data_IF_423943824906
#
_entry.id   IF_423943824906
#
_cell.length_a   1.000
_cell.length_b   1.000
_cell.length_c   1.000
_cell.angle_alpha   90.00
_cell.angle_beta   90.00
_cell.angle_gamma   90.00
#
_symmetry.space_group_name_H-M   'P 1'
#
loop_
_entity.id
_entity.type
_entity.pdbx_description
1 polymer ?
#
# COMPACT_ATOMS: atom_id res chain seq x y z
N UNK A 1 59.37 10.26 11.76
CA UNK A 1 60.07 9.04 10.79
C UNK A 1 59.44 9.52 9.44
N UNK A 2 60.10 10.55 8.29
CA UNK A 2 59.51 10.72 7.03
C UNK A 2 58.37 9.79 6.55
N UNK A 3 58.56 8.20 6.65
CA UNK A 3 57.72 7.37 6.03
C UNK A 3 56.65 7.48 7.13
N UNK A 4 56.43 7.43 8.29
CA UNK A 4 55.19 7.34 9.26
C UNK A 4 54.41 8.64 8.66
N UNK A 5 55.17 9.82 8.48
CA UNK A 5 54.37 10.95 8.00
C UNK A 5 53.72 11.25 7.21
N UNK A 6 54.39 10.79 5.97
CA UNK A 6 53.66 10.46 4.68
C UNK A 6 52.19 9.45 4.70
N UNK A 7 52.77 8.29 5.39
CA UNK A 7 51.36 6.77 5.27
C UNK A 7 50.47 7.73 5.95
N UNK A 8 50.22 8.69 6.93
CA UNK A 8 49.31 9.24 7.75
C UNK A 8 48.75 10.03 7.03
N UNK A 9 49.44 10.96 6.17
CA UNK A 9 48.90 12.23 5.55
C UNK A 9 48.21 11.59 4.58
N UNK A 10 48.44 10.27 3.79
CA UNK A 10 48.15 9.43 2.69
C UNK A 10 46.73 8.45 3.09
N UNK A 11 46.66 8.68 4.61
CA UNK A 11 45.55 7.64 4.91
C UNK A 11 44.11 8.72 5.42
N UNK A 12 44.33 10.12 5.66
CA UNK A 12 43.71 11.37 5.77
C UNK A 12 43.44 11.57 4.46
N UNK A 13 44.33 11.73 3.66
CA UNK A 13 43.39 11.95 2.23
C UNK A 13 42.86 11.16 1.70
N UNK A 14 42.94 10.12 1.84
CA UNK A 14 42.32 8.86 1.52
C UNK A 14 40.43 8.93 2.50
N UNK A 15 40.82 8.92 3.54
CA UNK A 15 39.94 9.26 4.26
C UNK A 15 39.00 10.62 3.81
N UNK A 16 39.20 11.48 3.83
CA UNK A 16 38.79 12.89 3.63
C UNK A 16 37.91 12.48 2.21
N UNK A 17 38.58 11.74 1.17
CA UNK A 17 38.49 11.64 -0.36
C UNK A 17 37.01 10.56 -0.07
N UNK A 18 37.15 9.38 0.73
CA UNK A 18 35.92 8.62 1.20
C UNK A 18 34.54 9.57 1.81
N UNK A 19 35.10 10.41 2.58
CA UNK A 19 34.14 11.23 3.26
C UNK A 19 33.25 12.20 2.03
N UNK A 20 34.36 12.81 1.05
CA UNK A 20 33.70 14.07 0.07
C UNK A 20 32.75 13.07 -1.12
N UNK A 21 32.62 11.77 -1.01
CA UNK A 21 31.72 11.22 -2.27
C UNK A 21 30.49 10.31 -1.27
N UNK A 22 30.44 10.58 -0.08
CA UNK A 22 29.21 10.19 0.66
C UNK A 22 28.05 11.28 0.22
N UNK A 23 26.92 10.81 -0.24
CA UNK A 23 25.72 10.99 -0.27
C UNK A 23 25.18 11.89 1.00
N UNK A 24 25.70 11.89 2.14
CA UNK A 24 25.07 12.15 3.11
C UNK A 24 25.89 13.33 3.48
N UNK A 25 25.22 14.84 4.15
CA UNK A 25 26.06 15.71 4.62
C UNK A 25 27.13 15.66 6.15
N UNK A 26 28.17 15.55 5.98
CA UNK A 26 29.01 15.14 7.30
C UNK A 26 29.21 16.17 8.09
N UNK A 27 29.77 16.86 8.96
CA UNK A 27 29.99 17.68 9.76
C UNK A 27 30.39 17.23 11.08
N UNK A 28 31.82 17.82 11.97
CA UNK A 28 32.43 17.89 13.17
C UNK A 28 32.08 19.16 13.54
N UNK A 29 31.99 19.30 14.82
CA UNK A 29 31.75 20.43 15.86
C UNK A 29 32.30 20.29 16.89
N UNK A 30 33.28 21.11 17.24
CA UNK A 30 34.02 20.81 18.67
C UNK A 30 32.93 21.69 19.99
N UNK A 31 33.26 21.13 21.29
CA UNK A 31 32.33 21.66 22.18
C UNK A 31 31.79 22.91 22.29
N UNK A 32 32.70 24.30 21.60
CA UNK A 32 32.34 25.55 21.60
C UNK A 32 31.45 26.11 20.47
N UNK A 33 31.32 24.64 19.60
CA UNK A 33 30.06 24.91 18.18
C UNK A 33 31.45 25.33 17.18
N UNK A 34 32.80 24.85 17.07
CA UNK A 34 33.16 25.66 16.36
C UNK A 34 33.05 24.27 14.80
N UNK A 35 33.11 24.59 13.50
CA UNK A 35 32.87 23.92 12.76
C UNK A 35 34.54 23.36 12.36
N UNK A 36 34.93 22.00 12.53
CA UNK A 36 36.33 21.53 12.54
C UNK A 36 36.37 20.81 11.05
N UNK A 37 35.01 20.09 10.97
CA UNK A 37 34.99 19.47 9.63
C UNK A 37 33.78 19.78 8.35
N UNK A 38 33.84 20.02 7.37
CA UNK A 38 32.54 19.64 6.79
C UNK A 38 33.14 18.78 5.37
N UNK A 39 32.09 17.82 4.92
CA UNK A 39 32.02 17.44 3.68
C UNK A 39 31.74 17.83 2.16
N UNK A 40 32.09 17.52 1.26
CA UNK A 40 31.44 18.36 -0.42
C UNK A 40 30.33 18.47 0.03
N UNK A 41 29.30 17.56 0.63
CA UNK A 41 27.76 17.21 0.14
C UNK A 41 27.42 18.41 1.14
N UNK A 42 27.87 18.30 2.47
CA UNK A 42 27.60 19.69 3.36
C UNK A 42 27.38 20.47 2.88
N UNK A 43 28.59 21.36 2.29
CA UNK A 43 29.45 22.53 1.61
C UNK A 43 28.43 23.20 0.60
N UNK A 44 27.72 21.81 -0.09
CA UNK A 44 26.90 22.47 -1.28
C UNK A 44 25.60 22.76 -0.45
N UNK A 45 25.16 21.60 0.14
CA UNK A 45 23.97 21.73 0.31
C UNK A 45 23.16 23.04 1.29
N UNK A 46 24.19 23.54 2.19
CA UNK A 46 23.74 24.42 3.27
C UNK A 46 24.80 25.59 3.19
N UNK A 47 25.32 25.85 1.21
CA UNK A 47 26.01 27.14 1.02
C UNK A 47 26.99 27.98 2.02
N UNK A 48 27.86 26.60 2.87
CA UNK A 48 28.81 26.90 3.58
C UNK A 48 29.83 27.30 2.82
N UNK A 49 30.99 28.39 3.02
CA UNK A 49 32.30 28.83 2.28
C UNK A 49 33.02 28.31 3.45
N UNK A 50 34.43 27.70 2.65
CA UNK A 50 35.56 27.11 3.12
C UNK A 50 36.49 27.11 4.46
N UNK A 51 35.90 28.18 5.53
CA UNK A 51 36.34 29.04 6.31
C UNK A 51 36.03 28.09 7.66
N UNK A 52 36.55 27.30 7.70
CA UNK A 52 36.54 26.32 8.97
C UNK A 52 37.23 26.51 9.78
N UNK A 53 37.27 26.28 11.31
CA UNK A 53 38.03 27.18 12.04
C UNK A 53 37.49 28.47 12.58
N UNK A 54 36.79 29.06 12.02
CA UNK A 54 35.88 30.22 12.68
C UNK A 54 34.65 30.51 12.72
N UNK A 55 34.16 29.59 11.88
CA UNK A 55 32.74 29.35 11.58
C UNK A 55 32.17 28.91 12.99
N UNK A 56 30.63 28.96 13.50
CA UNK A 56 29.87 28.76 14.32
C UNK A 56 28.75 27.73 13.98
N UNK A 57 28.51 26.60 14.39
CA UNK A 57 27.53 25.96 14.14
C UNK A 57 26.06 26.90 13.94
N UNK A 58 26.15 27.42 14.57
CA UNK A 58 25.19 28.03 15.10
C UNK A 58 24.66 29.65 14.48
N UNK A 59 25.69 30.10 13.68
CA UNK A 59 25.68 30.69 12.60
C UNK A 59 25.24 29.96 11.07
N UNK A 60 24.89 28.71 11.21
CA UNK A 60 24.72 28.24 9.42
C UNK A 60 23.23 27.57 9.71
N UNK A 61 22.82 27.97 8.32
CA UNK A 61 21.37 27.72 8.16
C UNK A 61 21.21 26.07 8.69
N UNK A 62 21.17 25.83 9.84
CA UNK A 62 20.78 24.57 10.14
C UNK A 62 19.68 24.76 11.44
N UNK A 63 19.05 23.77 11.77
CA UNK A 63 17.86 23.77 12.70
C UNK A 63 18.59 24.44 14.39
N UNK A 64 19.64 24.13 13.98
CA UNK A 64 20.28 24.77 15.27
C UNK A 64 21.01 26.46 15.57
N UNK A 65 20.15 27.71 15.38
CA UNK A 65 20.43 29.01 15.07
C UNK A 65 20.88 29.32 16.01
N UNK A 66 21.15 29.23 17.21
CA UNK A 66 21.50 30.12 19.01
C UNK A 66 22.52 29.14 19.37
N UNK A 67 23.37 29.48 20.29
CA UNK A 67 24.20 28.95 21.05
C UNK A 67 23.47 28.00 22.12
N UNK A 68 22.82 28.41 22.57
CA UNK A 68 21.39 28.16 23.58
C UNK A 68 21.40 26.97 23.13
N UNK A 69 20.85 27.08 21.91
CA UNK A 69 19.86 25.60 21.07
C UNK A 69 21.33 24.55 20.90
N UNK A 70 22.50 24.81 20.51
CA UNK A 70 23.20 23.80 20.72
C UNK A 70 23.64 23.59 21.76
N UNK A 71 24.32 24.18 22.82
CA UNK A 71 24.63 24.09 24.44
C UNK A 71 23.64 22.50 24.64
N UNK A 72 22.42 23.51 24.42
CA UNK A 72 21.26 21.95 24.80
C UNK A 72 21.19 20.68 24.00
N UNK A 73 21.37 20.86 22.60
CA UNK A 73 21.77 19.82 21.95
C UNK A 73 23.12 19.02 21.92
N UNK A 74 24.01 19.48 22.47
CA UNK A 74 25.23 18.96 23.04
C UNK A 74 24.79 18.50 24.63
N UNK A 75 24.33 18.39 25.19
CA UNK A 75 23.85 18.09 26.87
C UNK A 75 23.11 16.82 26.48
N UNK A 76 21.69 16.91 25.58
CA UNK A 76 21.27 16.05 25.01
C UNK A 76 22.13 14.85 24.45
N UNK A 77 22.81 15.00 23.69
CA UNK A 77 23.76 13.58 23.18
C UNK A 77 24.72 13.14 24.33
N UNK A 78 25.08 13.97 25.38
CA UNK A 78 25.68 13.52 26.05
C UNK A 78 24.88 12.98 27.30
N UNK A 79 23.61 13.40 27.65
CA UNK A 79 22.73 12.25 28.03
C UNK A 79 22.16 10.79 27.85
N UNK A 80 22.23 10.78 26.24
CA UNK A 80 22.58 9.47 25.52
C UNK A 80 23.81 8.66 25.12
N UNK A 81 24.36 8.84 26.01
CA UNK A 81 25.75 8.35 25.83
C UNK A 81 26.47 8.16 24.56
N UNK A 82 26.50 9.60 24.53
CA UNK A 82 27.46 10.51 23.07
C UNK A 82 26.22 9.74 21.56
N UNK A 83 25.72 9.58 21.75
CA UNK A 83 24.48 9.01 20.60
C UNK A 83 23.45 9.87 20.30
N UNK A 84 22.86 10.68 19.08
CA UNK A 84 21.40 11.26 19.28
C UNK A 84 21.37 10.91 17.71
N UNK A 85 19.89 10.53 17.88
CA UNK A 85 19.10 10.60 16.37
C UNK A 85 17.78 11.67 16.54
N UNK A 86 17.60 12.81 15.32
CA UNK A 86 16.65 13.27 15.40
C UNK A 86 16.18 13.37 13.96
N UNK A 87 14.86 13.94 13.42
CA UNK A 87 14.47 14.79 12.34
C UNK A 87 14.38 15.57 12.43
N UNK A 88 14.43 16.63 11.32
CA UNK A 88 14.42 18.41 11.44
C UNK A 88 14.66 18.69 9.79
N UNK A 89 13.51 19.29 10.01
CA UNK A 89 12.89 19.84 8.95
C UNK A 89 13.93 21.30 8.42
N UNK A 90 14.35 21.59 6.95
CA UNK A 90 15.14 22.24 6.66
C UNK A 90 14.63 22.81 5.18
N UNK A 91 15.10 23.83 5.24
CA UNK A 91 14.58 24.66 4.24
C UNK A 91 16.18 24.95 3.10
N UNK A 92 16.43 24.80 2.23
CA UNK A 92 17.39 24.65 1.54
C UNK A 92 17.57 26.58 0.86
N UNK A 93 18.59 27.19 0.98
CA UNK A 93 18.33 28.55 0.45
C UNK A 93 18.18 28.96 -1.09
N UNK A 94 17.26 29.69 -1.33
CA UNK A 94 16.73 29.32 -2.90
C UNK A 94 15.91 28.46 -3.05
N UNK A 95 15.29 27.73 -2.34
CA UNK A 95 14.30 26.90 -2.75
C UNK A 95 13.66 27.06 -1.49
N UNK A 96 11.82 26.95 -2.11
CA UNK A 96 10.65 27.17 -1.54
C UNK A 96 10.09 26.00 -0.95
N UNK A 97 10.53 25.05 -1.46
CA UNK A 97 10.02 23.59 -0.30
C UNK A 97 10.85 23.40 1.03
N UNK A 98 10.45 22.70 1.96
CA UNK A 98 11.10 21.97 2.76
C UNK A 98 11.35 20.62 2.83
N UNK A 99 12.41 20.34 2.85
CA UNK A 99 13.01 19.19 3.37
C UNK A 99 13.11 18.17 4.58
N UNK A 100 12.79 17.34 4.59
CA UNK A 100 13.14 16.56 5.58
C UNK A 100 14.56 15.82 6.23
N UNK A 101 15.28 15.98 7.30
CA UNK A 101 16.11 15.40 7.33
C UNK A 101 16.29 14.70 8.70
N UNK A 102 17.26 13.27 8.27
CA UNK A 102 17.34 12.31 9.39
C UNK A 102 19.20 12.61 9.97
N UNK A 103 19.06 12.90 11.28
CA UNK A 103 19.95 13.70 11.74
C UNK A 103 20.58 12.61 12.66
N UNK A 104 21.52 12.01 12.43
CA UNK A 104 22.50 11.01 13.75
C UNK A 104 23.79 11.95 14.12
N UNK A 105 23.76 12.08 15.80
CA UNK A 105 24.87 12.42 15.84
C UNK A 105 25.75 11.64 16.96
N UNK A 106 27.24 11.74 16.86
CA UNK A 106 28.53 10.88 17.28
C UNK A 106 29.13 11.71 18.17
N UNK A 107 29.42 11.56 19.59
CA UNK A 107 30.27 12.30 20.47
C UNK A 107 31.82 11.22 20.60
N UNK A 108 32.61 11.84 19.92
CA UNK A 108 33.68 11.78 19.64
C UNK A 108 34.72 12.47 21.21
N UNK A 109 35.58 11.78 21.78
CA UNK A 109 36.80 12.30 22.99
C UNK A 109 38.09 11.70 22.31
N UNK A 110 39.10 12.60 22.38
CA UNK A 110 40.23 12.14 22.17
C UNK A 110 41.01 13.16 22.28
N UNK A 111 42.14 13.01 23.16
CA UNK A 111 43.32 14.23 23.51
C UNK A 111 42.53 15.00 24.31
N UNK A 112 41.74 14.71 25.24
CA UNK A 112 40.93 16.06 26.01
C UNK A 112 40.19 17.12 25.35
N UNK A 113 39.56 16.59 23.82
CA UNK A 113 39.40 17.46 23.03
C UNK A 113 38.18 16.65 22.89
N UNK A 114 36.80 17.30 22.77
CA UNK A 114 35.01 16.46 21.85
C UNK A 114 35.06 17.40 20.69
N UNK A 115 34.52 15.90 20.18
CA UNK A 115 33.84 16.42 18.51
C UNK A 115 32.90 15.64 18.67
N UNK A 116 31.60 16.31 18.04
CA UNK A 116 30.24 16.01 17.69
C UNK A 116 30.32 15.74 16.24
N UNK A 117 30.46 14.45 16.05
CA UNK A 117 29.66 14.43 14.36
C UNK A 117 28.34 14.61 14.06
N UNK A 118 27.92 15.35 12.88
CA UNK A 118 26.73 15.22 12.54
C UNK A 118 26.79 13.97 11.04
N UNK A 119 26.14 13.34 10.91
CA UNK A 119 25.79 12.48 9.54
C UNK A 119 24.29 13.13 9.53
N UNK A 120 23.65 13.45 8.09
CA UNK A 120 22.49 14.33 7.91
C UNK A 120 22.01 13.41 6.74
N UNK A 121 21.26 12.66 6.31
CA UNK A 121 20.70 12.29 5.47
C UNK A 121 19.26 12.81 4.95
N UNK A 122 19.12 13.35 3.94
CA UNK A 122 17.55 13.66 2.73
C UNK A 122 16.90 12.99 2.91
N UNK A 123 15.33 12.68 3.37
CA UNK A 123 14.78 11.49 3.47
C UNK A 123 13.73 11.80 3.00
N UNK A 124 13.38 13.31 2.59
CA UNK A 124 12.17 14.24 1.86
C UNK A 124 11.60 13.04 1.07
N UNK A 125 11.93 11.86 0.01
CA UNK A 125 11.30 11.40 -0.58
C UNK A 125 11.10 9.80 -0.35
N UNK A 126 11.93 9.61 1.00
CA UNK A 126 11.49 8.22 1.53
C UNK A 126 10.06 8.31 2.19
N UNK A 127 10.08 9.58 2.82
CA UNK A 127 8.86 9.90 3.24
C UNK A 127 7.82 9.94 2.83
N UNK A 128 7.59 10.55 1.72
CA UNK A 128 6.74 10.96 0.34
C UNK A 128 6.58 9.81 -0.37
N UNK A 129 6.91 8.77 -0.51
CA UNK A 129 6.56 7.58 -0.62
C UNK A 129 6.05 6.52 -0.13
N UNK A 130 6.40 6.60 1.36
CA UNK A 130 5.89 6.13 2.52
C UNK A 130 4.62 6.58 2.57
N UNK A 131 4.33 7.94 2.60
CA UNK A 131 3.12 8.50 3.00
C UNK A 131 2.07 8.11 1.57
N UNK A 132 2.55 8.05 -0.20
CA UNK A 132 1.99 7.76 -1.35
C UNK A 132 1.23 6.23 -1.07
N UNK A 133 2.38 5.59 -0.69
CA UNK A 133 2.28 3.89 -0.49
C UNK A 133 0.96 4.29 0.72
N UNK A 134 0.57 4.25 2.07
CA UNK A 134 -0.16 4.14 2.73
C UNK A 134 -1.37 5.02 1.95
N UNK A 135 -1.45 6.22 1.69
CA UNK A 135 -2.97 6.93 0.91
C UNK A 135 -3.42 5.69 0.00
N UNK A 136 -2.42 4.77 -0.77
CA UNK A 136 -2.69 4.23 -1.51
C UNK A 136 -3.25 2.46 -0.81
N UNK A 137 -2.81 2.72 -0.07
CA UNK A 137 -3.38 1.23 0.14
C UNK A 137 -4.68 1.33 1.01
N UNK A 138 -4.77 2.79 2.23
CA UNK A 138 -5.83 3.10 2.76
C UNK A 138 -7.15 3.06 1.41
N UNK A 139 -6.41 3.88 0.87
CA UNK A 139 -8.18 4.05 -0.65
C UNK A 139 -8.40 2.83 -1.22
N UNK A 140 -7.19 1.86 -1.39
CA UNK A 140 -7.50 0.11 -1.96
C UNK A 140 -8.39 -0.21 -0.46
N UNK A 141 -7.95 -0.36 0.78
CA UNK A 141 -8.94 -0.65 1.60
C UNK A 141 -9.98 -0.48 1.56
N UNK A 142 -10.55 1.22 1.57
CA UNK A 142 -11.74 1.87 1.80
C UNK A 142 -12.49 1.29 0.76
N UNK A 143 -12.29 0.89 -0.63
CA UNK A 143 -13.07 0.45 -1.89
C UNK A 143 -13.26 -0.74 -1.65
N UNK A 144 -12.15 -1.26 -1.35
CA UNK A 144 -12.51 -3.32 -1.57
C UNK A 144 -13.47 -3.35 -0.32
N UNK A 145 -13.28 -2.83 0.76
CA UNK A 145 -14.46 -3.49 2.37
C UNK A 145 -15.40 -2.38 1.91
N UNK A 146 -15.91 -1.91 1.00
CA UNK A 146 -17.31 -1.03 0.17
C UNK A 146 -18.22 -1.04 -0.68
N UNK A 147 -17.12 -1.99 -1.57
CA UNK A 147 -18.03 -2.32 -2.47
C UNK A 147 -18.40 -3.80 -1.69
N UNK A 148 -19.94 -3.78 -2.95
CA UNK A 148 -21.45 -4.88 -2.23
C UNK A 148 -20.91 -6.49 -3.11
N UNK A 149 -19.53 -7.03 -3.44
CA UNK A 149 -19.01 -8.32 -3.76
C UNK A 149 -17.88 -8.60 -2.93
N UNK A 150 -18.50 -10.16 -2.88
CA UNK A 150 -17.54 -10.94 -2.14
C UNK A 150 -16.29 -10.94 -2.62
N UNK A 151 -15.29 -10.56 -2.02
CA UNK A 151 -13.45 -10.52 -2.59
C UNK A 151 -12.62 -11.51 -1.21
N UNK A 152 -12.08 -12.23 -2.28
CA UNK A 152 -10.64 -13.55 -1.62
C UNK A 152 -9.58 -13.18 -2.68
N UNK A 153 -8.19 -13.20 -1.91
CA UNK A 153 -7.20 -13.76 -3.04
C UNK A 153 -6.89 -15.18 -2.19
N UNK A 154 -5.96 -15.81 -2.68
CA UNK A 154 -5.53 -17.05 -1.89
C UNK A 154 -4.38 -17.37 -2.89
N UNK A 155 -3.14 -17.77 -2.32
CA UNK A 155 -1.95 -18.64 -2.69
C UNK A 155 -1.50 -20.06 -2.93
N UNK A 156 -1.41 -20.40 -4.32
CA UNK A 156 -1.26 -20.98 -4.77
C UNK A 156 -0.05 -21.94 -4.20
N UNK A 157 0.96 -21.43 -4.20
CA UNK A 157 2.37 -21.69 -3.53
C UNK A 157 2.19 -22.29 -2.34
N UNK A 158 0.98 -21.76 -1.32
CA UNK A 158 0.92 -21.87 0.14
C UNK A 158 -0.56 -22.72 0.60
N UNK A 159 -0.70 -23.63 -0.41
CA UNK A 159 -2.25 -24.92 -0.37
C UNK A 159 -3.31 -23.45 -0.08
N UNK A 160 -3.66 -23.15 -1.20
CA UNK A 160 -4.46 -21.67 -1.02
C UNK A 160 -5.04 -21.24 -0.37
N UNK A 161 -4.25 -21.14 0.49
CA UNK A 161 -4.45 -19.98 1.83
C UNK A 161 -4.72 -19.02 1.73
N UNK A 162 -5.92 -17.86 2.41
CA UNK A 162 -6.40 -16.71 2.44
C UNK A 162 -5.31 -16.02 2.49
N UNK A 163 -5.04 -15.05 1.43
CA UNK A 163 -4.05 -13.64 1.80
C UNK A 163 -5.32 -12.74 1.74
N UNK A 164 -6.24 -12.50 1.64
CA UNK A 164 -7.50 -11.71 1.78
C UNK A 164 -8.46 -11.61 1.37
N UNK A 165 -9.76 -11.14 2.43
CA UNK A 165 -10.94 -11.27 2.44
C UNK A 165 -11.55 -10.55 2.87
N UNK A 166 -12.39 -9.64 2.29
CA UNK A 166 -12.90 -8.34 2.05
C UNK A 166 -14.42 -8.44 3.69
N UNK A 167 -14.57 -6.98 4.25
CA UNK A 167 -15.52 -7.16 4.59
C UNK A 167 -16.96 -7.84 4.70
N UNK A 168 -17.15 -7.40 3.43
CA UNK A 168 -18.36 -7.87 2.32
C UNK A 168 -18.71 -9.42 2.24
N UNK A 169 -17.65 -10.26 1.80
CA UNK A 169 -17.59 -11.64 2.02
C UNK A 169 -17.47 -12.13 4.13
N UNK A 170 -17.30 -11.43 4.96
CA UNK A 170 -17.13 -11.51 5.81
C UNK A 170 -18.34 -11.75 6.68
N UNK A 171 -19.67 -10.54 6.57
CA UNK A 171 -20.37 -10.12 6.70
C UNK A 171 -21.58 -11.05 5.79
N UNK A 172 -21.09 -11.38 4.44
CA UNK A 172 -22.11 -12.64 3.91
C UNK A 172 -21.95 -13.91 4.46
N UNK A 173 -20.61 -14.42 4.44
CA UNK A 173 -20.49 -15.73 5.39
C UNK A 173 -20.91 -16.03 6.73
N UNK A 174 -20.84 -15.10 7.50
CA UNK A 174 -20.46 -14.63 8.76
C UNK A 174 -18.68 -15.22 9.52
N UNK A 175 -18.05 -15.60 8.94
CA UNK A 175 -16.95 -15.83 8.90
C UNK A 175 -16.00 -14.57 9.02
N UNK A 176 -15.09 -14.36 9.85
CA UNK A 176 -14.68 -13.00 10.04
C UNK A 176 -13.07 -13.00 9.56
N UNK A 177 -12.49 -11.76 8.90
CA UNK A 177 -11.27 -11.89 7.96
C UNK A 177 -10.26 -12.86 8.81
N UNK A 178 -9.73 -12.52 9.95
CA UNK A 178 -8.72 -12.73 11.30
C UNK A 178 -9.04 -14.29 11.08
N UNK A 179 -10.47 -14.70 10.90
CA UNK A 179 -10.88 -16.68 10.98
C UNK A 179 -10.23 -16.92 9.38
N UNK A 180 -10.24 -16.44 8.56
CA UNK A 180 -10.11 -17.18 6.93
C UNK A 180 -8.27 -17.11 6.55
N UNK A 181 -8.09 -15.16 6.53
CA UNK A 181 -6.60 -15.48 6.43
C UNK A 181 -5.78 -16.46 7.17
N UNK A 182 -4.65 -16.65 6.37
CA UNK A 182 -3.65 -17.97 6.42
C UNK A 182 -4.25 -19.08 6.82
N UNK A 183 -5.50 -19.79 6.39
CA UNK A 183 -6.37 -20.49 6.29
C UNK A 183 -6.90 -21.38 5.26
N UNK A 184 -7.05 -22.20 4.47
CA UNK A 184 -7.29 -23.01 3.68
C UNK A 184 -9.05 -23.36 4.03
N UNK A 185 -9.72 -23.27 2.78
CA UNK A 185 -11.16 -23.87 2.48
C UNK A 185 -11.44 -24.60 3.47
N UNK A 186 -10.86 -25.86 3.74
CA UNK A 186 -11.21 -26.83 4.60
C UNK A 186 -10.99 -26.69 6.23
N UNK A 187 -10.30 -25.85 6.81
CA UNK A 187 -10.27 -24.97 7.90
C UNK A 187 -10.97 -23.87 7.85
N UNK A 188 -11.76 -22.92 6.81
CA UNK A 188 -12.50 -22.23 7.06
C UNK A 188 -14.18 -22.26 7.07
N UNK A 189 -13.91 -23.45 6.18
CA UNK A 189 -15.54 -23.67 5.87
C UNK A 189 -16.33 -25.31 6.55
N UNK A 190 -17.62 -25.29 7.21
CA UNK A 190 -17.72 -26.51 8.16
C UNK A 190 -17.96 -27.35 7.00
N UNK A 191 -18.42 -27.10 5.79
CA UNK A 191 -18.60 -28.47 4.58
C UNK A 191 -17.82 -28.90 4.29
N UNK A 192 -17.39 -29.80 4.04
CA UNK A 192 -15.75 -30.29 3.44
C UNK A 192 -17.03 -30.57 2.17
N UNK A 193 -17.88 -30.75 1.74
CA UNK A 193 -18.20 -31.24 0.60
C UNK A 193 -17.72 -29.46 -0.52
N UNK A 194 -18.34 -28.44 0.47
CA UNK A 194 -17.93 -26.80 -0.24
C UNK A 194 -16.48 -26.63 -0.61
N UNK A 195 -16.07 -27.16 0.95
CA UNK A 195 -14.53 -26.85 0.63
C UNK A 195 -13.55 -27.74 -0.52
N UNK A 196 -14.38 -28.98 -0.57
CA UNK A 196 -14.10 -29.73 -1.89
C UNK A 196 -13.93 -29.72 -3.07
N UNK A 197 -15.67 -28.53 -3.47
CA UNK A 197 -15.92 -28.22 -4.80
C UNK A 197 -14.41 -27.02 -5.10
N UNK A 198 -14.74 -25.90 -4.04
CA UNK A 198 -13.70 -24.62 -3.98
C UNK A 198 -12.66 -25.02 -4.42
N UNK A 199 -11.84 -26.36 -3.57
CA UNK A 199 -10.43 -26.51 -3.87
C UNK A 199 -10.19 -27.01 -5.47
N UNK A 200 -11.16 -28.16 -6.03
CA UNK A 200 -11.25 -28.86 -7.29
C UNK A 200 -11.21 -27.70 -8.29
N UNK A 201 -11.82 -26.69 -7.91
CA UNK A 201 -12.10 -25.27 -9.25
C UNK A 201 -10.88 -24.13 -9.27
N UNK A 202 -10.42 -24.41 -7.97
CA UNK A 202 -9.04 -23.64 -7.80
C UNK A 202 -7.87 -24.24 -8.08
N UNK A 203 -7.71 -25.30 -8.17
CA UNK A 203 -7.08 -26.47 -8.71
C UNK A 203 -6.72 -26.67 -10.32
N UNK A 204 -8.25 -26.43 -11.29
CA UNK A 204 -8.50 -26.16 -12.54
C UNK A 204 -8.42 -25.30 -13.47
N UNK A 205 -8.28 -23.84 -12.53
CA UNK A 205 -7.88 -22.43 -12.71
C UNK A 205 -6.61 -22.79 -12.89
N UNK A 206 -5.68 -23.10 -12.19
CA UNK A 206 -4.30 -23.15 -12.09
C UNK A 206 -3.43 -24.00 -13.40
N UNK A 207 -4.31 -25.04 -13.33
CA UNK A 207 -3.74 -26.29 -14.76
C UNK A 207 -4.31 -25.26 -15.67
N UNK A 208 -5.60 -24.88 -15.82
CA UNK A 208 -5.98 -24.35 -17.46
C UNK A 208 -5.22 -23.01 -17.33
N UNK A 209 -5.09 -22.07 -16.64
CA UNK A 209 -4.74 -20.92 -16.88
C UNK A 209 -6.48 -19.81 -17.62
N UNK A 210 -7.59 -20.52 -16.84
CA UNK A 210 -8.39 -20.33 -17.76
C UNK A 210 -9.54 -19.34 -16.83
N UNK A 211 -10.24 -18.22 -17.17
CA UNK A 211 -11.14 -17.81 -16.20
C UNK A 211 -11.81 -18.42 -15.87
N UNK A 212 -12.86 -18.67 -14.56
CA UNK A 212 -13.78 -19.68 -14.07
C UNK A 212 -14.57 -18.34 -13.99
N UNK A 213 -15.91 -18.92 -14.70
CA UNK A 213 -17.07 -17.77 -14.50
C UNK A 213 -18.42 -18.52 -14.83
N UNK A 214 -18.99 -18.75 -12.87
CA UNK A 214 -19.97 -19.93 -13.08
C UNK A 214 -21.31 -19.09 -12.23
N UNK A 215 -22.45 -19.40 -12.04
CA UNK A 215 -23.57 -19.02 -11.32
C UNK A 215 -23.60 -20.64 -10.35
N UNK A 216 -23.72 -20.11 -8.98
CA UNK A 216 -23.76 -20.87 -7.78
C UNK A 216 -24.72 -20.39 -6.96
N UNK A 217 -25.77 -21.93 -6.49
CA UNK A 217 -26.62 -21.46 -5.37
C UNK A 217 -25.81 -21.72 -4.09
N UNK A 218 -25.86 -20.64 -3.51
CA UNK A 218 -25.21 -20.02 -1.74
C UNK A 218 -26.26 -20.02 -0.82
N UNK A 219 -25.74 -21.00 0.64
CA UNK A 219 -26.64 -20.23 1.67
C UNK A 219 -25.61 -19.47 2.45
N UNK A 220 -26.74 -18.11 2.50
CA UNK A 220 -25.85 -17.19 3.70
C UNK A 220 -25.91 -17.64 4.94
N UNK A 221 -25.23 -16.91 5.76
CA UNK A 221 -25.35 -17.09 7.36
C UNK A 221 -26.66 -16.81 7.98
N UNK A 222 -27.48 -16.15 7.14
CA UNK A 222 -28.77 -16.18 7.57
C UNK A 222 -29.68 -17.84 6.74
N UNK A 223 -29.03 -19.07 6.23
CA UNK A 223 -29.94 -19.59 5.66
C UNK A 223 -30.54 -19.28 4.98
N UNK A 224 -30.48 -18.13 4.28
CA UNK A 224 -31.42 -17.73 3.24
C UNK A 224 -30.29 -18.38 1.55
N UNK A 225 -31.16 -19.49 0.90
CA UNK A 225 -30.50 -19.29 -0.67
C UNK A 225 -30.69 -17.66 -1.25
N UNK A 226 -29.41 -17.93 -1.74
CA UNK A 226 -28.82 -16.98 -3.08
C UNK A 226 -28.00 -17.87 -4.16
N UNK A 227 -28.28 -16.56 -5.51
CA UNK A 227 -27.69 -16.83 -6.51
C UNK A 227 -26.60 -15.75 -6.30
N UNK A 228 -25.41 -16.56 -6.47
CA UNK A 228 -24.29 -15.56 -6.70
C UNK A 228 -23.56 -15.56 -8.11
N UNK A 229 -23.25 -15.05 -8.51
CA UNK A 229 -22.04 -14.80 -10.12
C UNK A 229 -20.97 -14.91 -9.42
N UNK A 230 -20.07 -16.03 -9.40
CA UNK A 230 -18.43 -16.41 -9.04
C UNK A 230 -17.21 -15.99 -10.28
N UNK A 231 -16.98 -15.33 -9.92
CA UNK A 231 -15.30 -15.16 -11.37
C UNK A 231 -14.24 -15.46 -10.45
N UNK A 232 -13.11 -16.34 -11.21
CA UNK A 232 -11.91 -16.47 -10.33
C UNK A 232 -10.98 -16.40 -11.60
N UNK A 233 -9.78 -16.01 -11.17
CA UNK A 233 -8.85 -15.59 -12.01
C UNK A 233 -7.69 -15.59 -11.33
N UNK A 234 -6.36 -15.87 -12.20
CA UNK A 234 -5.20 -15.71 -12.09
C UNK A 234 -4.60 -14.27 -11.90
N UNK A 235 -3.65 -13.88 -10.83
CA UNK A 235 -3.41 -12.43 -11.20
C UNK A 235 -1.60 -12.91 -11.53
N UNK A 236 -0.86 -12.53 -12.18
CA UNK A 236 0.51 -12.53 -12.24
C UNK A 236 1.14 -11.86 -11.49
N UNK A 237 2.08 -12.25 -10.46
CA UNK A 237 2.88 -11.78 -9.82
C UNK A 237 4.82 -11.87 -10.36
N UNK A 238 5.05 -10.49 -9.84
CA UNK A 238 6.66 -10.70 -10.35
C UNK A 238 7.44 -11.32 -9.66
N UNK A 239 7.93 -12.09 -9.58
CA UNK A 239 9.37 -12.70 -9.27
C UNK A 239 8.83 -14.35 -8.34
N UNK A 240 7.40 -14.64 -8.25
CA UNK A 240 6.79 -15.54 -8.32
C UNK A 240 5.51 -16.14 -9.12
N UNK A 241 4.97 -17.00 -8.18
CA UNK A 241 3.55 -18.07 -9.24
C UNK A 241 2.38 -16.88 -8.76
N UNK A 242 1.65 -17.00 -9.57
CA UNK A 242 0.72 -16.06 -9.82
C UNK A 242 -0.60 -16.46 -8.60
N UNK A 243 -1.33 -15.23 -8.00
CA UNK A 243 -2.28 -15.46 -7.23
C UNK A 243 -3.96 -15.62 -7.54
N UNK A 244 -4.25 -16.55 -7.02
CA UNK A 244 -5.71 -16.73 -7.42
C UNK A 244 -6.82 -15.02 -6.53
N UNK A 245 -7.25 -14.73 -7.66
CA UNK A 245 -8.78 -13.99 -7.10
C UNK A 245 -10.24 -14.55 -7.66
N UNK A 246 -10.59 -14.76 -6.67
CA UNK A 246 -12.36 -14.82 -6.17
C UNK A 246 -12.90 -13.65 -6.04
N UNK A 247 -14.22 -13.60 -7.10
CA UNK A 247 -14.98 -12.42 -6.76
C UNK A 247 -16.34 -12.78 -6.97
N UNK A 248 -17.26 -12.52 -6.19
CA UNK A 248 -18.17 -13.57 -6.04
C UNK A 248 -19.36 -11.97 -6.26
N UNK A 249 -20.74 -11.99 -6.50
CA UNK A 249 -21.75 -10.73 -5.95
C UNK A 249 -23.24 -11.62 -5.78
N UNK A 250 -24.40 -11.27 -5.45
CA UNK A 250 -25.41 -11.40 -5.28
C UNK A 250 -26.43 -10.88 -6.66
N UNK A 251 -26.84 -12.15 -7.35
CA UNK A 251 -27.56 -11.74 -8.51
C UNK A 251 -29.09 -12.11 -8.11
N UNK A 252 -29.70 -12.46 -7.18
CA UNK A 252 -30.90 -12.92 -6.64
C UNK A 252 -31.94 -12.10 -7.15
N UNK A 253 -31.64 -10.76 -6.65
CA UNK A 253 -32.70 -9.63 -6.82
C UNK A 253 -33.03 -9.28 -8.79
N UNK A 254 -31.84 -9.53 -9.35
CA UNK A 254 -31.49 -9.25 -10.77
C UNK A 254 -32.21 -10.54 -11.41
N UNK A 255 -32.05 -12.00 -10.96
CA UNK A 255 -32.45 -13.24 -11.56
C UNK A 255 -34.34 -12.95 -11.19
N UNK A 256 -34.71 -12.48 -10.17
CA UNK A 256 -35.98 -12.61 -9.75
C UNK A 256 -36.58 -11.45 -10.53
N UNK A 257 -36.53 -10.65 -11.01
CA UNK A 257 -36.81 -9.25 -12.19
C UNK A 257 -36.86 -9.71 -13.33
N UNK A 258 -35.82 -10.59 -13.78
CA UNK A 258 -35.55 -10.77 -14.93
C UNK A 258 -37.06 -12.01 -15.31
N UNK A 259 -36.97 -12.83 -14.17
CA UNK A 259 -38.55 -13.82 -14.24
C UNK A 259 -39.23 -13.29 -14.44
N UNK A 260 -39.96 -12.29 -13.51
CA UNK A 260 -41.05 -11.31 -13.48
C UNK A 260 -41.09 -11.04 -14.97
N UNK A 261 -39.87 -10.29 -15.51
CA UNK A 261 -40.72 -9.32 -16.95
C UNK A 261 -40.57 -10.49 -17.88
N UNK A 262 -40.14 -11.94 -17.87
CA UNK A 262 -40.60 -12.61 -18.57
C UNK A 262 -41.85 -13.06 -18.51
N UNK A 263 -42.67 -13.29 -17.30
CA UNK A 263 -43.83 -13.86 -16.96
C UNK A 263 -44.48 -12.36 -17.52
N UNK A 264 -44.52 -11.26 -17.25
CA UNK A 264 -45.06 -10.03 -17.22
C UNK A 264 -45.12 -10.05 -19.24
N UNK A 265 -44.39 -10.39 -20.08
CA UNK A 265 -43.91 -10.37 -21.25
C UNK A 265 -44.65 -11.63 -21.86
N UNK A 266 -45.03 -12.79 -21.28
CA UNK A 266 -45.58 -13.96 -21.73
C UNK A 266 -47.34 -13.51 -21.59
N UNK A 267 -47.82 -12.73 -20.19
CA UNK A 267 -48.97 -12.52 -20.80
C UNK A 267 -49.98 -11.64 -21.41
N UNK A 268 -48.70 -10.66 -21.61
CA UNK A 268 -48.85 -9.45 -22.35
C UNK A 268 -49.17 -10.08 -24.10
N UNK A 269 -48.36 -10.60 -24.27
CA UNK A 269 -48.29 -11.48 -25.72
C UNK A 269 -49.96 -12.31 -25.79
N UNK A 270 -49.94 -12.98 -24.73
CA UNK A 270 -51.67 -13.95 -24.66
C UNK A 270 -52.90 -13.00 -24.64
N UNK A 271 -52.70 -11.95 -24.31
CA UNK A 271 -53.66 -10.69 -23.98
C UNK A 271 -53.84 -10.11 -25.65
N UNK A 272 -52.83 -9.92 -26.32
CA UNK A 272 -52.77 -9.16 -27.21
C UNK A 272 -53.55 -10.35 -28.42
N UNK A 273 -53.30 -11.39 -28.04
CA UNK A 273 -53.51 -12.76 -29.17
C UNK A 273 -54.91 -12.86 -28.94
N UNK A 274 -55.19 -13.18 -27.77
CA UNK A 274 -56.53 -12.91 -27.62
C UNK A 274 -57.24 -12.05 -28.31
N UNK A 275 -57.10 -10.51 -27.65
CA UNK A 275 -57.57 -9.10 -28.67
C UNK A 275 -57.87 -9.34 -30.06
N UNK A 276 -56.79 -9.83 -30.33
CA UNK A 276 -56.71 -9.96 -31.86
C UNK A 276 -57.50 -11.02 -32.87
N UNK A 277 -57.69 -11.62 -31.65
CA UNK A 277 -58.28 -12.96 -32.33
C UNK A 277 -59.87 -12.90 -31.88
N UNK A 278 -60.58 -12.30 -31.22
CA UNK A 278 -61.81 -11.68 -30.59
C UNK A 278 -62.33 -10.55 -31.40
N UNK A 279 -61.24 -9.90 -32.10
CA UNK A 279 -61.93 -8.94 -33.27
C UNK A 279 -61.71 -9.20 -34.28
N UNK A 280 -61.36 -10.57 -35.07
CA UNK A 280 -61.25 -11.09 -35.65
C UNK A 280 -62.82 -12.09 -36.11
N UNK A 281 -62.88 -12.49 -34.72
CA UNK A 281 -64.22 -13.34 -35.15
C UNK A 281 -65.39 -12.11 -34.83
N UNK A 282 -65.43 -11.52 -34.42
CA UNK A 282 -66.39 -10.01 -34.03
C UNK A 282 -66.72 -9.35 -35.84
N UNK A 283 -65.15 -9.05 -35.99
CA UNK A 283 -65.66 -8.56 -37.76
C UNK A 283 -66.33 -9.69 -38.20
N UNK A 284 -65.90 -10.94 -38.54
CA UNK A 284 -66.47 -12.18 -39.36
C UNK A 284 -68.00 -11.99 -38.83
N UNK A 285 -68.45 -12.13 -37.42
CA UNK A 285 -69.95 -12.26 -37.06
C UNK A 285 -70.46 -10.69 -37.58
N UNK A 286 -70.12 -10.01 -37.53
CA UNK A 286 -70.77 -8.65 -38.19
C UNK A 286 -70.91 -8.55 -39.74
N UNK A 287 -70.05 -8.64 -40.21
CA UNK A 287 -69.77 -8.74 -41.33
C UNK A 287 -70.75 -9.95 -42.60
N UNK A 288 -71.53 -10.96 -41.71
CA UNK A 288 -72.24 -11.90 -42.41
C UNK A 288 -73.86 -11.23 -42.45
N UNK A 289 -74.35 -11.05 -41.21
CA UNK A 289 -75.73 -10.33 -41.73
C UNK A 289 -75.65 -9.23 -42.25
N UNK A 290 -74.95 -8.15 -42.59
CA UNK A 290 -74.64 -7.46 -42.93
C UNK A 290 -74.62 -7.07 -44.76
N UNK A 291 -74.40 -8.81 -45.64
CA UNK A 291 -74.05 -8.90 -46.97
C UNK A 291 -75.32 -9.74 -46.90
N UNK A 292 -76.25 -10.20 -46.33
CA UNK A 292 -77.57 -10.70 -46.41
C UNK A 292 -78.73 -9.79 -46.75
#
# INVERSE_FOLDING_TARGET
>A
DITERVTTQRQLEVFKSVLDKVSDSILAVSEDGTLVYANKQFIEEYGVTQQMGIQKIYDLPVSMTTKEAWERRLQEIRDNDGTFAYRAAYMRKGEDKERMHQVSTFLIRENNEELTWFFTQDITDVIKKQDELRELNLLLDGILNNIPVYLFVKDPENDFRYLYWNKAFADHSGIPASKAIGHTDYEVFPSHGDAEKFRKDDLELLQTHKRIDMQETYLSATGKARIVQTLKALVPMEGRKPLLIGISWDITNLQNIEQELIKARIKAEQSDRLKSAFLANMSHEIRTPLNA
#
